data_IF_214961224725
#
_entry.id   IF_214961224725
#
_cell.length_a   1.000
_cell.length_b   1.000
_cell.length_c   1.000
_cell.angle_alpha   90.00
_cell.angle_beta   90.00
_cell.angle_gamma   90.00
#
_symmetry.space_group_name_H-M   'P 1'
#
loop_
_entity.id
_entity.type
_entity.pdbx_description
1 polymer ?
#
# COMPACT_ATOMS: atom_id res chain seq x y z
N UNK A 1 9.79 -57.96 -5.10
CA UNK A 1 8.87 -56.92 -4.36
C UNK A 1 7.99 -55.62 -4.81
N UNK A 2 7.10 -56.14 -5.32
CA UNK A 2 5.85 -54.90 -5.87
C UNK A 2 5.84 -53.71 -5.27
N UNK A 3 6.05 -52.48 -5.97
CA UNK A 3 6.28 -51.63 -5.04
C UNK A 3 4.72 -50.99 -4.70
N UNK A 4 3.73 -50.22 -3.96
CA UNK A 4 2.76 -50.29 -3.12
C UNK A 4 2.32 -49.15 -3.95
N UNK A 5 1.50 -48.77 -5.02
CA UNK A 5 1.20 -47.13 -5.64
C UNK A 5 1.17 -46.03 -4.52
N UNK A 6 1.74 -44.93 -4.26
CA UNK A 6 2.06 -43.75 -3.56
C UNK A 6 0.22 -43.54 -3.33
N UNK A 7 -0.79 -43.08 -2.42
CA UNK A 7 -1.83 -42.67 -2.33
C UNK A 7 -2.21 -41.37 -3.17
N UNK A 8 -3.05 -40.97 -3.87
CA UNK A 8 -3.36 -40.03 -4.83
C UNK A 8 -3.73 -38.84 -3.60
N UNK A 9 -2.91 -37.87 -4.04
CA UNK A 9 -3.22 -36.86 -3.06
C UNK A 9 -4.52 -35.88 -3.44
N UNK A 10 -5.41 -35.90 -3.00
CA UNK A 10 -6.68 -34.93 -3.10
C UNK A 10 -6.21 -33.57 -3.51
N UNK A 11 -6.77 -32.90 -4.28
CA UNK A 11 -6.90 -31.55 -4.38
C UNK A 11 -8.09 -31.06 -4.65
N UNK A 12 -8.29 -29.55 -4.19
CA UNK A 12 -9.32 -28.88 -4.60
C UNK A 12 -9.17 -27.21 -4.98
N UNK A 13 -10.07 -26.66 -5.67
CA UNK A 13 -9.41 -25.22 -5.44
C UNK A 13 -9.25 -24.31 -4.46
N UNK A 14 -8.47 -23.88 -3.88
CA UNK A 14 -8.75 -22.68 -2.55
C UNK A 14 -8.67 -21.34 -3.46
N UNK A 15 -9.85 -20.68 -3.39
CA UNK A 15 -10.23 -19.28 -3.82
C UNK A 15 -10.60 -18.52 -2.14
N UNK A 16 -8.96 -17.77 -2.21
CA UNK A 16 -9.27 -16.80 -1.06
C UNK A 16 -9.74 -15.30 -1.95
N UNK A 17 -10.67 -15.56 -1.14
CA UNK A 17 -11.42 -13.78 -1.37
C UNK A 17 -11.71 -13.11 -0.41
N UNK A 18 -12.68 -11.88 -0.12
CA UNK A 18 -12.73 -11.11 1.03
C UNK A 18 -14.15 -10.19 0.59
N UNK A 19 -14.76 -11.07 0.48
CA UNK A 19 -16.60 -10.64 -0.42
C UNK A 19 -16.82 -9.60 0.40
N UNK A 20 -16.54 -8.86 1.28
CA UNK A 20 -17.15 -8.30 2.41
C UNK A 20 -16.34 -6.17 2.02
N UNK A 21 -17.65 -5.86 2.13
CA UNK A 21 -17.27 -4.22 1.86
C UNK A 21 -17.48 -3.27 3.45
N UNK A 22 -15.83 -2.89 3.30
CA UNK A 22 -15.79 -2.26 4.73
C UNK A 22 -16.30 -0.84 4.85
N UNK A 23 -17.21 -0.48 5.96
CA UNK A 23 -17.17 1.18 5.56
C UNK A 23 -15.53 1.63 5.95
N UNK A 24 -15.18 2.99 5.27
CA UNK A 24 -13.91 3.72 5.77
C UNK A 24 -13.67 4.29 6.85
N UNK A 25 -14.63 4.37 7.57
CA UNK A 25 -14.40 5.46 8.79
C UNK A 25 -14.28 6.74 8.73
N UNK A 26 -14.14 7.54 9.52
CA UNK A 26 -13.74 8.72 9.38
C UNK A 26 -12.29 9.01 8.92
N UNK A 27 -11.42 8.57 9.13
CA UNK A 27 -10.10 8.69 9.02
C UNK A 27 -9.85 8.55 7.76
N UNK A 28 -10.25 6.82 6.61
CA UNK A 28 -10.01 6.67 5.59
C UNK A 28 -10.90 7.37 4.89
N UNK A 29 -11.88 7.34 4.77
CA UNK A 29 -13.12 8.31 4.20
C UNK A 29 -12.30 9.67 4.00
N UNK A 30 -11.97 10.65 4.66
CA UNK A 30 -10.78 11.75 4.69
C UNK A 30 -9.99 11.50 3.58
N UNK A 31 -9.29 10.84 4.05
CA UNK A 31 -8.04 10.29 3.20
C UNK A 31 -8.02 10.26 1.61
N UNK A 32 -9.46 9.16 1.25
CA UNK A 32 -9.86 8.93 0.27
C UNK A 32 -10.38 10.30 -0.79
N UNK A 33 -10.93 10.93 0.29
CA UNK A 33 -11.79 12.06 -0.06
C UNK A 33 -10.84 13.46 -0.68
N UNK A 34 -9.92 13.46 0.45
CA UNK A 34 -8.62 14.22 -0.11
C UNK A 34 -7.92 13.93 -1.60
N UNK A 35 -7.74 12.69 -1.74
CA UNK A 35 -6.73 11.98 -2.63
C UNK A 35 -7.73 12.89 -3.99
N UNK A 36 -8.76 12.73 -3.80
CA UNK A 36 -9.81 12.78 -5.07
C UNK A 36 -9.66 14.36 -5.19
N UNK A 37 -9.33 15.01 -4.37
CA UNK A 37 -9.17 16.62 -4.37
C UNK A 37 -7.94 17.13 -4.61
N UNK A 38 -6.93 15.96 -5.08
CA UNK A 38 -5.12 16.14 -4.79
C UNK A 38 -4.81 16.61 -4.04
N UNK A 39 -5.22 16.54 -2.75
CA UNK A 39 -4.68 16.76 -1.08
C UNK A 39 -4.12 15.50 -0.57
N UNK A 40 -3.14 15.11 -0.14
CA UNK A 40 -2.64 13.96 0.69
C UNK A 40 -2.89 14.23 1.93
N UNK A 41 -3.26 13.16 2.62
CA UNK A 41 -3.32 13.47 4.01
C UNK A 41 -3.13 12.43 4.82
N UNK A 42 -2.25 12.59 6.12
CA UNK A 42 -1.58 11.68 6.82
C UNK A 42 -2.19 11.87 8.00
N UNK A 43 -1.78 10.93 9.50
CA UNK A 43 -1.99 11.27 10.70
C UNK A 43 -1.44 11.47 11.57
N UNK A 44 -1.38 12.67 12.50
CA UNK A 44 -0.38 13.03 13.36
C UNK A 44 -0.74 11.72 14.75
N UNK A 45 0.66 11.14 15.36
CA UNK A 45 0.42 9.93 16.57
C UNK A 45 0.65 11.37 17.49
N UNK A 46 0.75 10.20 19.06
CA UNK A 46 0.94 10.83 20.24
C UNK A 46 2.61 11.16 20.28
N UNK A 47 3.57 10.40 19.70
CA UNK A 47 4.98 10.64 20.06
C UNK A 47 5.49 11.79 18.79
N UNK A 48 4.31 12.26 18.00
CA UNK A 48 4.46 13.52 17.18
C UNK A 48 4.94 13.15 15.29
N UNK A 49 4.96 11.67 15.57
CA UNK A 49 4.83 11.27 13.56
C UNK A 49 3.78 11.09 12.84
N UNK A 50 4.08 11.73 11.57
CA UNK A 50 3.04 11.70 10.69
C UNK A 50 2.93 10.08 9.85
N UNK A 51 2.09 9.78 10.05
CA UNK A 51 1.77 8.65 9.04
C UNK A 51 1.10 8.78 8.14
N UNK A 52 1.87 8.17 6.94
CA UNK A 52 0.75 8.24 5.47
C UNK A 52 0.76 6.56 4.46
N UNK A 53 -0.21 6.47 4.51
CA UNK A 53 -1.48 6.70 4.56
C UNK A 53 -1.86 6.75 5.67
N UNK A 54 -2.87 7.16 6.28
CA UNK A 54 -3.32 7.33 7.65
C UNK A 54 -3.97 6.48 8.11
N UNK A 55 -3.84 6.14 9.84
CA UNK A 55 -4.53 4.95 10.19
C UNK A 55 -5.46 5.51 11.38
N UNK A 56 -6.27 4.67 12.00
CA UNK A 56 -7.33 4.89 12.94
C UNK A 56 -6.69 4.42 14.02
N UNK A 57 -5.51 3.91 14.29
CA UNK A 57 -5.09 3.74 15.95
C UNK A 57 -3.58 3.61 15.57
N UNK A 58 -2.89 3.97 16.58
CA UNK A 58 -1.54 4.13 16.83
C UNK A 58 -0.94 2.34 17.00
N UNK A 59 -0.38 2.24 16.02
CA UNK A 59 0.40 1.05 15.46
C UNK A 59 1.08 0.41 16.94
N UNK A 60 1.82 1.06 17.64
CA UNK A 60 2.49 0.90 19.06
C UNK A 60 1.54 1.06 20.18
N UNK A 61 0.33 2.01 20.54
CA UNK A 61 0.05 2.35 21.78
C UNK A 61 -1.37 1.38 21.68
N UNK A 62 -1.83 1.79 20.67
CA UNK A 62 -3.46 1.37 20.02
C UNK A 62 -4.30 2.27 20.99
N UNK A 63 -4.19 3.46 21.04
CA UNK A 63 -4.79 4.77 21.00
C UNK A 63 -5.73 5.25 19.93
N UNK A 64 -6.57 5.38 19.78
CA UNK A 64 -7.29 6.11 18.46
C UNK A 64 -7.03 7.25 18.32
N UNK A 65 -6.28 7.61 16.63
CA UNK A 65 -5.93 8.78 16.43
C UNK A 65 -6.68 9.01 15.13
N UNK A 66 -6.93 10.70 15.57
CA UNK A 66 -8.28 11.75 14.82
C UNK A 66 -7.33 13.00 13.95
N UNK A 67 -6.11 13.27 14.69
CA UNK A 67 -5.10 14.39 13.91
C UNK A 67 -4.66 14.63 12.70
N UNK A 68 -5.90 14.43 11.54
CA UNK A 68 -5.68 14.77 10.16
C UNK A 68 -4.65 15.96 9.92
N UNK A 69 -3.47 15.62 8.88
CA UNK A 69 -2.48 16.66 8.44
C UNK A 69 -2.79 16.67 7.25
N UNK A 70 -2.30 17.62 6.81
CA UNK A 70 -1.57 17.76 4.98
C UNK A 70 -0.17 17.49 4.85
N UNK A 71 0.16 16.64 4.24
CA UNK A 71 1.67 16.50 3.33
C UNK A 71 1.83 16.93 2.05
N UNK A 72 3.01 17.00 1.86
CA UNK A 72 3.41 17.27 0.39
C UNK A 72 3.14 16.39 -0.44
N UNK A 73 2.57 16.78 -1.87
CA UNK A 73 2.65 15.98 -2.29
C UNK A 73 4.06 15.77 -3.18
N UNK A 74 5.15 15.76 -2.81
CA UNK A 74 6.90 15.38 -2.88
C UNK A 74 7.22 15.01 -1.88
N UNK A 75 7.98 14.12 -2.74
CA UNK A 75 8.81 13.41 -1.43
C UNK A 75 10.12 12.70 -2.12
N UNK A 76 10.73 11.57 -1.36
CA UNK A 76 11.98 10.78 -1.78
C UNK A 76 11.60 9.29 -1.97
N UNK A 77 11.80 8.69 -3.05
CA UNK A 77 12.07 7.25 -2.88
C UNK A 77 12.91 6.63 -2.08
N UNK A 78 12.40 6.31 -1.06
CA UNK A 78 13.31 5.57 -0.03
C UNK A 78 13.83 3.97 -0.74
N UNK A 79 13.25 3.25 -1.29
CA UNK A 79 13.29 1.67 -2.48
C UNK A 79 12.47 1.71 -3.21
N UNK A 80 12.76 0.77 -4.50
CA UNK A 80 12.10 0.52 -5.18
C UNK A 80 12.65 -1.31 -5.95
N UNK A 81 11.46 -1.82 -6.82
CA UNK A 81 11.69 -3.23 -7.17
C UNK A 81 11.23 -3.03 -9.12
N UNK A 82 11.99 -3.22 -9.54
CA UNK A 82 11.36 -3.21 -10.96
C UNK A 82 10.38 -4.14 -11.91
N UNK A 83 9.00 -3.93 -12.36
CA UNK A 83 8.21 -4.71 -12.61
C UNK A 83 7.99 -4.61 -14.35
N UNK A 84 8.89 -5.66 -14.89
CA UNK A 84 9.09 -5.66 -16.20
C UNK A 84 7.66 -6.55 -17.05
N UNK A 85 7.30 -7.27 -16.71
CA UNK A 85 6.04 -7.71 -16.92
C UNK A 85 4.82 -7.74 -15.70
N UNK A 86 4.04 -6.46 -15.86
CA UNK A 86 2.73 -6.45 -15.46
C UNK A 86 1.69 -7.67 -15.56
N UNK A 87 1.15 -7.62 -14.57
CA UNK A 87 -0.15 -8.57 -14.63
C UNK A 87 -1.23 -7.50 -14.74
N UNK A 88 -2.21 -8.34 -15.26
CA UNK A 88 -3.76 -7.84 -15.20
C UNK A 88 -4.18 -7.23 -13.77
N UNK A 89 -4.87 -5.73 -14.08
CA UNK A 89 -5.48 -5.41 -13.09
C UNK A 89 -4.10 -4.77 -12.23
N UNK A 90 -3.08 -4.62 -12.65
CA UNK A 90 -2.38 -3.39 -11.86
C UNK A 90 -2.21 -2.10 -12.37
N UNK A 91 -1.17 -1.18 -11.61
CA UNK A 91 -2.11 0.21 -11.63
C UNK A 91 -1.68 0.72 -13.66
N UNK A 92 -0.49 0.19 -13.85
CA UNK A 92 0.16 0.15 -15.69
C UNK A 92 0.83 -1.05 -16.36
N UNK A 93 -0.01 -0.84 -17.64
CA UNK A 93 0.00 -1.93 -18.51
C UNK A 93 1.57 -2.27 -19.27
N UNK A 94 2.45 -1.37 -18.64
CA UNK A 94 3.81 -1.09 -19.72
C UNK A 94 5.09 -1.36 -17.93
N UNK A 95 5.95 -1.54 -18.17
CA UNK A 95 6.93 -1.79 -17.14
C UNK A 95 7.33 -0.38 -16.41
N UNK A 96 7.60 -0.76 -15.17
CA UNK A 96 6.92 0.22 -13.76
C UNK A 96 8.02 -0.07 -12.91
N UNK A 97 8.43 1.12 -11.74
CA UNK A 97 9.17 0.77 -10.41
C UNK A 97 7.78 0.32 -9.31
N UNK A 98 7.69 -0.24 -8.70
CA UNK A 98 7.23 -0.19 -7.32
C UNK A 98 8.01 0.65 -6.36
N UNK A 99 7.65 1.89 -5.85
CA UNK A 99 8.31 2.43 -4.91
C UNK A 99 7.58 2.65 -3.40
N UNK A 100 8.85 3.13 -2.72
CA UNK A 100 8.12 3.40 -1.30
C UNK A 100 8.85 4.81 -1.58
N UNK A 101 7.98 5.68 -1.68
CA UNK A 101 7.84 7.20 -1.60
C UNK A 101 7.46 7.61 -0.10
N UNK A 102 8.57 8.54 0.24
CA UNK A 102 8.39 9.30 1.91
C UNK A 102 8.37 10.49 1.26
N UNK A 103 7.22 10.90 1.96
CA UNK A 103 6.03 12.31 1.25
C UNK A 103 6.93 13.57 2.39
N UNK A 104 7.15 14.20 1.59
CA UNK A 104 7.71 15.46 2.87
C UNK A 104 7.01 15.86 3.59
N UNK A 105 7.00 15.85 4.72
CA UNK A 105 6.13 16.10 5.89
C UNK A 105 5.15 14.99 6.30
N UNK A 106 6.08 13.48 5.86
CA UNK A 106 5.40 12.53 6.61
C UNK A 106 6.87 11.35 7.16
N UNK A 107 6.58 11.03 8.33
CA UNK A 107 7.09 9.66 8.67
C UNK A 107 7.34 8.15 7.92
N UNK A 108 6.67 8.01 7.27
CA UNK A 108 6.21 6.66 6.88
C UNK A 108 6.25 7.21 5.26
N UNK A 109 6.52 5.46 4.52
CA UNK A 109 6.43 5.71 2.85
C UNK A 109 5.18 4.97 2.08
N UNK A 110 4.53 5.90 1.30
CA UNK A 110 3.51 5.29 0.78
C UNK A 110 4.02 4.64 -0.82
N UNK A 111 3.19 3.19 -0.57
CA UNK A 111 3.63 2.59 -2.07
C UNK A 111 2.97 3.05 -2.98
N UNK A 112 3.77 3.13 -3.97
CA UNK A 112 3.25 3.69 -5.24
C UNK A 112 4.11 3.32 -6.63
N UNK A 113 3.03 3.22 -7.75
CA UNK A 113 3.82 3.20 -8.79
C UNK A 113 4.18 4.01 -9.59
N UNK A 114 5.49 4.05 -9.99
CA UNK A 114 6.17 4.90 -10.46
C UNK A 114 6.60 4.82 -11.94
N UNK A 115 6.40 5.90 -12.89
CA UNK A 115 6.14 5.54 -14.41
C UNK A 115 7.25 5.97 -14.97
N UNK A 116 8.50 5.54 -15.54
CA UNK A 116 9.66 5.57 -15.43
C UNK A 116 10.12 5.11 -17.06
N UNK A 117 11.15 5.33 -18.05
CA UNK A 117 11.67 4.61 -18.53
C UNK A 117 12.24 3.38 -18.75
N UNK A 118 12.87 3.05 -17.42
CA UNK A 118 13.38 2.01 -16.69
C UNK A 118 14.32 2.28 -15.79
N UNK A 119 14.63 0.95 -15.24
CA UNK A 119 15.69 1.05 -13.70
C UNK A 119 16.52 2.04 -13.30
N UNK A 120 17.54 2.25 -14.16
CA UNK A 120 18.35 3.53 -14.15
C UNK A 120 17.57 4.62 -14.37
N UNK A 121 16.53 5.28 -13.97
CA UNK A 121 16.13 6.27 -14.00
C UNK A 121 15.06 6.18 -12.75
N UNK A 122 14.86 5.34 -11.88
CA UNK A 122 14.31 5.27 -10.81
C UNK A 122 15.20 6.66 -9.66
#
# INVERSE_FOLDING_TARGET
MTSVPSPEVLRAPLVVEFPFTRSLGPVQSAFLTGLRERTVLGVRTGDGRTLVPPVEYDPVTAEEIRDLVEVATTGTVTTWAWNHAPRRGQPLDTPFAWVLVRLDGADTALLHALDVPGPDAV
#
